data_IF_627003515309
#
_entry.id   IF_627003515309
#
_cell.length_a   1.000
_cell.length_b   1.000
_cell.length_c   1.000
_cell.angle_alpha   90.00
_cell.angle_beta   90.00
_cell.angle_gamma   90.00
#
_symmetry.space_group_name_H-M   'P 1'
#
loop_
_entity.id
_entity.type
_entity.pdbx_description
1 polymer ?
#
# COMPACT_ATOMS: atom_id res chain seq x y z
N UNK A 1 1.92 10.36 -16.32
CA UNK A 1 2.00 9.51 -15.14
C UNK A 1 2.67 10.21 -13.84
N UNK A 2 4.18 10.97 -14.31
CA UNK A 2 4.92 11.76 -13.20
C UNK A 2 4.00 12.62 -12.03
N UNK A 3 3.07 13.84 -12.82
CA UNK A 3 2.46 14.52 -12.23
C UNK A 3 0.93 13.66 -11.55
N UNK A 4 0.36 13.09 -12.30
CA UNK A 4 -1.01 12.28 -11.56
C UNK A 4 -0.29 11.71 -10.23
N UNK A 5 0.88 10.98 -10.37
CA UNK A 5 1.70 10.07 -9.21
C UNK A 5 1.76 11.29 -8.27
N UNK A 6 2.27 12.51 -8.87
CA UNK A 6 2.96 13.51 -7.69
C UNK A 6 1.38 13.95 -6.86
N UNK A 7 0.25 14.18 -8.06
CA UNK A 7 -1.06 14.60 -7.11
C UNK A 7 -1.71 13.51 -6.75
N UNK A 8 -1.57 12.12 -6.41
CA UNK A 8 -1.89 11.08 -5.82
C UNK A 8 -0.86 11.09 -4.44
N UNK A 9 0.69 11.44 -4.35
CA UNK A 9 0.69 11.78 -3.05
C UNK A 9 0.53 12.78 -2.62
N UNK A 10 0.43 13.95 -3.21
CA UNK A 10 -0.35 15.67 -2.57
C UNK A 10 -1.60 14.88 -1.35
N UNK A 11 -2.33 14.30 -2.21
CA UNK A 11 -3.61 14.13 -1.52
C UNK A 11 -3.63 13.03 -0.60
N UNK A 12 -2.15 11.88 -0.64
CA UNK A 12 -2.03 11.60 0.90
C UNK A 12 -1.75 12.00 2.04
N UNK A 13 -0.65 13.10 1.37
CA UNK A 13 -0.14 14.03 2.63
C UNK A 13 -1.23 15.21 3.39
N UNK A 14 -2.18 15.31 2.25
CA UNK A 14 -3.41 16.19 2.79
C UNK A 14 -4.32 15.19 3.43
N UNK A 15 -4.62 13.88 3.74
CA UNK A 15 -4.98 12.99 4.23
C UNK A 15 -4.11 13.15 5.40
N UNK A 16 -2.86 13.06 5.31
CA UNK A 16 -2.03 12.69 6.65
C UNK A 16 -2.02 13.32 7.49
N UNK A 17 -2.33 15.23 7.23
CA UNK A 17 -2.51 16.57 7.63
C UNK A 17 -4.35 16.51 8.51
N UNK A 18 -4.88 15.84 7.73
CA UNK A 18 -6.37 15.90 8.37
C UNK A 18 -7.15 14.73 7.87
N UNK A 19 -7.73 14.04 8.59
CA UNK A 19 -8.39 12.85 8.17
C UNK A 19 -9.70 12.95 7.23
N UNK A 20 -10.45 13.83 7.55
CA UNK A 20 -11.64 14.34 6.59
C UNK A 20 -11.46 14.89 5.61
N UNK A 21 -10.00 15.16 4.56
CA UNK A 21 -10.41 15.87 3.45
C UNK A 21 -10.31 14.74 2.49
N UNK A 22 -10.35 13.69 2.47
CA UNK A 22 -10.92 12.54 1.38
C UNK A 22 -12.38 12.80 1.15
N UNK A 23 -13.36 12.56 2.75
CA UNK A 23 -14.29 13.00 2.60
C UNK A 23 -15.00 14.81 2.50
N UNK A 24 -14.27 15.65 2.55
CA UNK A 24 -14.56 17.33 1.59
C UNK A 24 -14.45 17.04 0.10
N UNK A 25 -13.47 16.63 -0.13
CA UNK A 25 -12.95 16.09 -1.90
C UNK A 25 -13.91 15.31 -2.83
N UNK A 26 -14.93 14.00 -1.63
CA UNK A 26 -15.53 13.50 -2.22
C UNK A 26 -17.31 14.16 -2.33
N UNK A 27 -17.38 15.00 -1.43
CA UNK A 27 -18.63 16.08 -0.95
C UNK A 27 -18.65 17.26 -2.26
N UNK A 28 -17.40 17.80 -2.56
CA UNK A 28 -17.28 18.91 -3.39
C UNK A 28 -17.23 18.07 -4.62
N UNK A 29 -16.96 16.78 -5.26
CA UNK A 29 -16.64 15.71 -6.87
C UNK A 29 -15.39 16.91 -7.32
N UNK A 30 -14.30 16.73 -6.39
CA UNK A 30 -13.23 17.23 -6.91
C UNK A 30 -12.21 16.57 -7.91
N UNK A 31 -12.26 17.61 -9.10
CA UNK A 31 -11.75 17.11 -10.25
C UNK A 31 -10.46 17.16 -10.82
N UNK A 32 -9.62 17.28 -9.38
CA UNK A 32 -8.03 17.57 -9.74
C UNK A 32 -7.45 16.30 -8.90
N UNK A 33 -7.53 16.37 -7.41
CA UNK A 33 -6.83 14.98 -7.18
C UNK A 33 -7.38 13.45 -7.36
N UNK A 34 -9.16 13.49 -7.04
CA UNK A 34 -9.14 12.29 -6.88
C UNK A 34 -9.70 11.42 -8.55
N UNK A 35 -9.32 12.29 -9.50
CA UNK A 35 -9.55 11.65 -10.69
C UNK A 35 -8.07 10.82 -10.74
N UNK A 36 -7.09 11.10 -10.13
CA UNK A 36 -5.03 11.19 -10.29
C UNK A 36 -5.32 9.69 -9.61
N UNK A 37 -5.81 9.81 -7.99
CA UNK A 37 -5.78 8.90 -7.12
C UNK A 37 -6.61 7.66 -7.68
N UNK A 38 -7.98 7.63 -8.67
CA UNK A 38 -8.58 6.76 -8.81
C UNK A 38 -7.86 6.12 -9.95
N UNK A 39 -6.83 7.12 -11.09
CA UNK A 39 -5.91 6.35 -11.78
C UNK A 39 -4.55 5.58 -11.15
N UNK A 40 -4.71 5.81 -9.97
CA UNK A 40 -3.45 4.74 -9.57
C UNK A 40 -3.48 4.19 -8.58
N UNK A 41 -5.05 4.02 -8.15
CA UNK A 41 -5.22 2.63 -7.60
C UNK A 41 -6.16 1.83 -8.46
N UNK A 42 -6.73 2.13 -9.53
CA UNK A 42 -6.95 1.19 -10.79
C UNK A 42 -5.84 0.59 -11.07
N UNK A 43 -4.39 1.28 -11.38
CA UNK A 43 -3.13 0.34 -11.78
C UNK A 43 -3.16 -0.55 -11.21
N UNK A 44 -2.98 -0.57 -9.38
CA UNK A 44 -2.62 -1.30 -8.56
C UNK A 44 -3.69 -1.89 -8.74
N UNK A 45 -5.06 -2.02 -8.46
CA UNK A 45 -6.18 -3.29 -8.74
C UNK A 45 -5.63 -3.71 -9.65
N UNK A 46 -5.51 -3.96 -10.94
CA UNK A 46 -5.52 -4.64 -11.98
C UNK A 46 -4.18 -5.16 -11.59
N UNK A 47 -3.27 -5.06 -11.59
CA UNK A 47 -2.14 -6.05 -11.17
C UNK A 47 -2.43 -6.85 -10.46
N UNK A 48 -2.98 -6.33 -9.11
CA UNK A 48 -3.49 -7.33 -8.13
C UNK A 48 -4.56 -8.07 -8.45
N UNK A 49 -5.23 -8.04 -9.05
CA UNK A 49 -6.14 -8.89 -10.01
C UNK A 49 -5.27 -10.05 -10.66
N UNK A 50 -4.52 -9.07 -11.93
CA UNK A 50 -3.64 -10.81 -12.56
C UNK A 50 -2.97 -11.68 -11.16
N UNK A 51 -2.12 -10.73 -10.32
CA UNK A 51 -2.29 -11.81 -9.69
C UNK A 51 -2.73 -13.26 -8.83
N UNK A 52 -3.59 -12.29 -8.67
CA UNK A 52 -4.58 -13.27 -7.75
C UNK A 52 -5.64 -14.22 -8.24
N UNK A 53 -5.12 -13.70 -10.00
CA UNK A 53 -5.67 -15.30 -10.95
C UNK A 53 -4.84 -16.55 -10.87
N UNK A 54 -3.68 -15.99 -11.02
CA UNK A 54 -2.37 -16.49 -10.55
C UNK A 54 -1.98 -17.84 -9.50
N UNK A 55 -2.47 -16.97 -8.19
CA UNK A 55 -2.33 -17.50 -6.95
C UNK A 55 -3.51 -18.71 -6.16
N UNK A 56 -4.49 -18.50 -6.75
CA UNK A 56 -5.91 -19.35 -6.64
C UNK A 56 -5.56 -19.60 -4.77
N UNK A 57 -5.60 -18.51 -4.03
CA UNK A 57 -5.65 -18.95 -2.97
C UNK A 57 -6.68 -19.14 -2.59
N UNK A 58 -7.04 -19.44 -1.20
CA UNK A 58 -8.65 -19.69 -0.37
C UNK A 58 -8.90 -18.35 0.39
N UNK A 59 -10.07 -18.50 0.27
CA UNK A 59 -10.55 -16.86 1.13
C UNK A 59 -9.96 -16.68 2.48
N UNK A 60 -9.75 -17.14 2.89
CA UNK A 60 -9.46 -17.26 4.78
C UNK A 60 -8.10 -16.73 4.48
N UNK A 61 -6.74 -16.84 3.72
CA UNK A 61 -5.41 -16.58 3.68
C UNK A 61 -5.84 -15.10 2.62
N UNK A 62 -7.22 -15.47 1.80
CA UNK A 62 -7.05 -13.84 1.26
C UNK A 62 -7.60 -12.36 2.07
N UNK A 63 -8.19 -12.98 2.67
CA UNK A 63 -8.75 -11.93 3.94
C UNK A 63 -7.79 -11.52 4.83
N UNK A 64 -6.80 -12.52 4.49
CA UNK A 64 -5.50 -12.04 6.16
C UNK A 64 -4.53 -11.33 5.61
N UNK A 65 -4.18 -11.61 4.21
CA UNK A 65 -3.20 -11.17 3.15
C UNK A 65 -3.78 -9.24 2.53
N UNK A 66 -5.29 -9.12 3.01
CA UNK A 66 -5.70 -7.80 2.62
C UNK A 66 -6.40 -7.50 3.50
N UNK A 67 -5.65 -7.77 4.61
CA UNK A 67 -5.85 -6.92 6.30
C UNK A 67 -4.59 -6.46 6.96
N UNK A 68 -3.46 -7.44 7.13
CA UNK A 68 -2.99 -7.42 7.56
C UNK A 68 -1.28 -6.90 6.85
N UNK A 69 -1.30 -5.15 7.35
CA UNK A 69 -0.20 -4.44 6.01
C UNK A 69 1.38 -5.14 6.53
N UNK A 70 1.78 -5.90 7.01
CA UNK A 70 2.76 -6.84 7.01
C UNK A 70 2.59 -7.94 6.41
N UNK A 71 4.36 -8.39 6.28
CA UNK A 71 4.54 -9.71 6.10
C UNK A 71 6.05 -10.24 5.90
N UNK A 72 6.21 -11.70 6.77
CA UNK A 72 7.40 -12.00 7.02
C UNK A 72 7.57 -13.20 7.09
N UNK A 73 8.31 -13.86 6.22
CA UNK A 73 8.64 -15.48 6.23
C UNK A 73 9.45 -15.70 8.06
N UNK A 74 8.65 -16.97 8.48
CA UNK A 74 9.06 -17.85 9.61
C UNK A 74 10.05 -18.53 9.75
N UNK A 75 9.32 -19.13 8.94
CA UNK A 75 10.63 -20.65 8.49
C UNK A 75 10.48 -21.34 7.44
N UNK A 76 11.44 -21.83 6.59
CA UNK A 76 11.48 -22.81 5.76
C UNK A 76 11.10 -24.42 5.57
N UNK A 77 10.16 -25.02 5.31
CA UNK A 77 9.61 -25.93 5.83
C UNK A 77 10.17 -27.07 4.48
N UNK A 78 11.28 -27.63 4.70
CA UNK A 78 11.86 -28.85 4.13
C UNK A 78 10.51 -30.15 4.17
N UNK A 79 9.56 -30.04 2.90
CA UNK A 79 8.78 -31.92 3.13
C UNK A 79 9.51 -32.51 2.26
N UNK A 80 10.48 -33.70 2.72
CA UNK A 80 10.97 -34.87 1.81
C UNK A 80 9.88 -35.11 0.81
N UNK A 81 9.82 -34.99 -0.75
CA UNK A 81 9.03 -35.78 -1.74
C UNK A 81 7.63 -34.65 -2.01
N UNK A 82 7.36 -33.46 -1.32
CA UNK A 82 6.96 -32.55 -1.69
C UNK A 82 7.04 -31.18 -2.33
N UNK A 83 5.98 -30.77 -2.60
CA UNK A 83 6.58 -29.11 -3.24
C UNK A 83 7.27 -28.35 -1.80
N UNK A 84 8.17 -27.44 -1.89
CA UNK A 84 8.73 -26.75 -0.82
C UNK A 84 7.72 -25.88 -0.63
N UNK A 85 7.61 -25.50 0.76
CA UNK A 85 6.42 -24.77 1.13
C UNK A 85 7.22 -23.73 2.55
N UNK A 86 6.48 -22.74 2.56
CA UNK A 86 6.94 -21.31 3.48
C UNK A 86 6.38 -20.85 4.60
N UNK A 87 6.65 -20.98 5.45
CA UNK A 87 5.69 -20.00 7.36
C UNK A 87 5.34 -18.93 6.47
N UNK A 88 4.59 -18.22 6.74
CA UNK A 88 4.70 -16.85 6.52
C UNK A 88 3.60 -16.06 7.96
N UNK A 89 4.21 -15.02 8.25
CA UNK A 89 3.39 -14.43 9.32
C UNK A 89 3.05 -13.39 8.78
N UNK A 90 1.28 -12.55 9.05
CA UNK A 90 1.06 -11.63 8.60
C UNK A 90 0.92 -10.63 9.46
N UNK A 91 1.34 -9.53 9.73
CA UNK A 91 1.18 -8.87 11.27
C UNK A 91 0.99 -7.20 10.74
N UNK A 92 1.08 -6.38 11.70
CA UNK A 92 0.64 -5.12 12.04
C UNK A 92 -1.23 -4.86 12.15
N UNK A 93 -1.14 -3.83 12.12
CA UNK A 93 -3.13 -3.43 12.55
C UNK A 93 -3.56 -3.48 11.47
N UNK A 94 -4.98 -4.03 11.42
CA UNK A 94 -5.60 -3.87 10.02
C UNK A 94 -6.04 -2.13 10.35
N UNK A 95 -6.51 -1.83 9.13
CA UNK A 95 -6.62 -0.46 8.72
C UNK A 95 -7.91 -0.07 7.46
N UNK A 96 -8.43 0.79 8.15
CA UNK A 96 -9.70 1.21 6.95
C UNK A 96 -9.24 1.82 5.90
N UNK A 97 -9.48 1.44 4.69
CA UNK A 97 -8.72 1.69 3.58
C UNK A 97 -9.16 3.13 3.03
N UNK A 98 -10.35 4.02 3.27
CA UNK A 98 -10.39 5.28 2.86
C UNK A 98 -9.81 5.90 3.94
N UNK A 99 -9.81 6.06 5.25
CA UNK A 99 -9.17 6.83 6.24
C UNK A 99 -8.13 6.67 6.87
N UNK A 100 -7.09 5.39 6.18
CA UNK A 100 -5.93 4.88 6.56
C UNK A 100 -5.79 4.55 8.31
N UNK A 101 -7.01 4.46 9.01
CA UNK A 101 -7.01 4.87 10.60
C UNK A 101 -6.77 3.40 10.73
N UNK A 102 -5.87 2.93 12.10
CA UNK A 102 -6.51 1.53 12.52
C UNK A 102 -7.94 1.21 13.13
N UNK A 103 -8.31 -0.26 12.40
CA UNK A 103 -9.76 -0.78 12.12
C UNK A 103 -9.75 -2.14 13.09
N UNK A 104 -10.79 -2.28 13.82
CA UNK A 104 -10.59 -3.39 14.49
C UNK A 104 -11.14 -4.68 13.78
N UNK A 105 -10.80 -5.64 13.08
CA UNK A 105 -11.22 -6.59 13.06
C UNK A 105 -12.51 -7.27 13.59
N UNK A 106 -13.61 -7.56 12.66
CA UNK A 106 -14.73 -8.00 13.59
C UNK A 106 -14.20 -9.79 13.42
N UNK A 107 -13.35 -9.81 12.92
CA UNK A 107 -13.41 -11.84 12.74
C UNK A 107 -11.52 -11.49 13.08
N UNK A 108 -11.46 -12.83 13.78
CA UNK A 108 -10.12 -13.06 13.64
C UNK A 108 -9.66 -14.22 13.11
N UNK A 109 -8.73 -13.55 12.03
CA UNK A 109 -8.13 -14.80 11.46
C UNK A 109 -6.71 -15.35 11.96
N UNK A 110 -6.33 -16.31 11.20
CA UNK A 110 -4.94 -16.65 11.70
C UNK A 110 -4.56 -15.79 11.04
N UNK A 111 -2.80 -15.54 12.14
CA UNK A 111 -1.62 -14.67 11.34
C UNK A 111 -0.75 -15.46 10.88
N UNK A 112 -0.55 -17.17 10.90
CA UNK A 112 0.12 -18.00 9.75
C UNK A 112 0.05 -18.58 8.99
N UNK A 113 0.63 -18.78 7.89
CA UNK A 113 0.08 -19.47 6.84
C UNK A 113 1.13 -20.61 6.31
N UNK A 114 1.24 -21.36 6.09
CA UNK A 114 1.82 -22.19 4.94
C UNK A 114 1.86 -22.10 3.14
N UNK A 115 2.40 -21.37 3.00
CA UNK A 115 2.38 -20.80 1.29
C UNK A 115 3.79 -21.60 0.71
N UNK A 116 2.87 -22.28 -0.57
CA UNK A 116 3.93 -22.70 -1.72
C UNK A 116 5.37 -22.09 -1.84
N UNK A 117 6.36 -22.29 -1.80
CA UNK A 117 7.59 -21.61 -1.83
C UNK A 117 7.28 -21.13 -3.56
N UNK A 118 6.99 -21.82 -4.70
CA UNK A 118 7.11 -21.26 -6.39
C UNK A 118 6.17 -19.99 -5.99
N UNK A 119 5.62 -20.22 -5.11
CA UNK A 119 4.66 -18.92 -5.52
C UNK A 119 5.04 -17.51 -4.53
N UNK A 120 5.78 -17.83 -3.59
CA UNK A 120 6.35 -16.72 -2.96
C UNK A 120 6.68 -15.12 -3.94
N UNK A 121 6.96 -15.14 -4.37
CA UNK A 121 6.98 -14.07 -5.70
C UNK A 121 5.48 -13.02 -5.67
N UNK A 122 4.49 -14.09 -6.31
CA UNK A 122 3.12 -13.69 -6.42
C UNK A 122 2.46 -12.99 -5.11
N UNK A 123 2.80 -14.02 -3.92
CA UNK A 123 2.28 -13.61 -2.99
C UNK A 123 3.00 -12.22 -2.38
N UNK A 124 4.43 -11.96 -2.41
CA UNK A 124 4.78 -10.67 -1.98
C UNK A 124 4.40 -9.70 -2.37
N UNK A 125 4.67 -9.77 -4.45
CA UNK A 125 3.53 -8.92 -5.40
C UNK A 125 2.73 -8.60 -4.77
N UNK A 126 1.59 -8.96 -4.35
CA UNK A 126 0.47 -9.42 -4.06
C UNK A 126 -0.21 -8.23 -2.94
N UNK A 127 0.54 -8.90 -1.75
CA UNK A 127 0.65 -7.96 -0.90
C UNK A 127 1.36 -6.68 -1.00
N UNK A 128 2.37 -6.49 -1.47
CA UNK A 128 3.15 -5.08 -1.41
C UNK A 128 2.16 -4.36 -2.24
N UNK A 129 1.21 -4.87 -3.63
CA UNK A 129 0.31 -3.70 -3.90
C UNK A 129 -0.99 -3.45 -3.34
N UNK A 130 -1.42 -4.46 -2.33
CA UNK A 130 -2.93 -4.41 -1.49
C UNK A 130 -2.23 -3.13 -1.05
N UNK A 131 -1.10 -3.35 0.04
CA UNK A 131 -0.55 -2.31 0.90
C UNK A 131 -0.06 -0.78 0.29
N UNK A 132 0.39 -1.33 -0.59
CA UNK A 132 1.50 0.05 -1.60
C UNK A 132 0.61 1.63 -0.82
N UNK A 133 -0.19 1.58 -1.07
CA UNK A 133 -1.38 3.00 -0.80
C UNK A 133 -1.21 3.41 0.77
N UNK A 134 -1.56 2.52 1.40
CA UNK A 134 -1.16 2.72 3.13
C UNK A 134 0.37 2.63 2.85
N UNK A 135 1.44 1.83 2.91
CA UNK A 135 2.58 1.98 3.07
C UNK A 135 3.22 3.70 2.39
N UNK A 136 2.58 4.16 1.51
CA UNK A 136 2.77 5.39 1.11
C UNK A 136 2.35 6.44 1.79
N UNK A 137 1.02 5.85 2.19
CA UNK A 137 0.55 6.94 3.65
C UNK A 137 1.43 7.34 5.07
N UNK A 138 1.71 6.04 5.02
CA UNK A 138 2.89 6.22 6.29
C UNK A 138 4.13 6.90 5.82
N UNK A 139 4.75 6.23 4.84
CA UNK A 139 6.03 7.18 4.46
C UNK A 139 5.26 8.52 4.51
N UNK A 140 4.28 9.54 4.18
CA UNK A 140 4.26 10.84 4.04
C UNK A 140 4.23 11.10 5.61
N UNK A 141 3.03 10.26 6.40
CA UNK A 141 3.09 11.13 8.31
C UNK A 141 4.95 11.00 8.43
N UNK A 142 5.92 10.36 8.28
CA UNK A 142 7.27 10.23 8.73
C UNK A 142 7.82 11.25 7.54
N UNK A 143 7.27 12.20 6.83
CA UNK A 143 7.61 13.53 6.32
C UNK A 143 7.35 14.51 6.64
N UNK A 144 6.56 14.41 6.63
CA UNK A 144 5.36 15.51 7.76
C UNK A 144 6.37 15.64 8.77
N UNK A 145 6.49 14.69 9.49
CA UNK A 145 7.07 14.89 11.26
C UNK A 145 8.55 15.28 11.15
N UNK A 146 9.24 14.88 9.91
CA UNK A 146 10.53 15.51 9.83
C UNK A 146 10.89 16.66 9.56
N UNK A 147 9.92 17.13 9.04
CA UNK A 147 9.60 18.91 8.53
C UNK A 147 9.30 19.47 9.89
N UNK A 148 7.89 19.14 10.46
CA UNK A 148 7.75 20.15 11.85
C UNK A 148 8.92 19.94 12.96
N UNK A 149 9.92 19.16 12.87
CA UNK A 149 11.29 18.97 14.09
C UNK A 149 11.88 20.14 13.37
N UNK A 150 12.07 21.30 12.24
CA UNK A 150 12.64 21.89 11.39
C UNK A 150 11.95 23.43 11.30
N UNK A 151 10.64 23.58 11.69
CA UNK A 151 9.88 24.80 11.87
C UNK A 151 8.90 24.91 12.63
N UNK A 152 8.03 26.00 12.84
CA UNK A 152 6.88 26.82 13.41
C UNK A 152 5.78 26.25 12.98
N UNK A 153 5.00 25.87 12.90
CA UNK A 153 3.19 25.33 12.96
C UNK A 153 3.48 25.67 11.61
N UNK A 154 3.58 25.06 10.83
CA UNK A 154 3.30 25.55 8.88
C UNK A 154 1.63 25.47 8.98
N UNK A 155 0.76 25.68 8.31
CA UNK A 155 -0.13 25.66 7.28
C UNK A 155 -0.63 24.41 6.86
N UNK A 156 -2.05 24.09 6.80
CA UNK A 156 -2.16 22.37 6.14
C UNK A 156 -1.51 22.69 4.90
N UNK A 157 -2.11 23.81 3.86
CA UNK A 157 -1.45 23.79 2.41
C UNK A 157 -0.03 24.01 2.53
N UNK A 158 0.52 24.76 3.13
CA UNK A 158 2.13 25.40 3.26
C UNK A 158 2.63 23.67 3.24
N UNK A 159 2.35 23.16 4.60
CA UNK A 159 3.04 21.77 4.59
C UNK A 159 2.51 20.58 3.46
N UNK A 160 1.62 20.73 3.41
CA UNK A 160 1.30 19.90 1.96
C UNK A 160 2.19 20.00 0.67
N UNK A 161 2.78 22.26 0.16
CA UNK A 161 3.60 21.92 -0.59
C UNK A 161 5.06 21.94 -0.05
N UNK A 162 5.21 21.90 1.49
CA UNK A 162 6.68 21.44 1.62
C UNK A 162 7.36 20.48 1.29
N UNK A 163 6.10 19.25 1.54
CA UNK A 163 6.63 18.06 1.21
C UNK A 163 6.56 17.67 -0.12
N UNK A 164 6.29 18.03 -1.31
CA UNK A 164 6.40 18.46 -2.19
C UNK A 164 7.45 18.61 -3.38
N UNK A 165 8.12 19.87 -2.40
CA UNK A 165 9.56 20.31 -2.69
C UNK A 165 10.16 19.68 -2.81
N UNK A 166 10.47 18.20 -1.39
CA UNK A 166 11.31 17.65 -1.66
C UNK A 166 11.11 16.22 -3.19
N UNK A 167 11.69 16.93 -3.86
CA UNK A 167 11.49 16.15 -5.07
C UNK A 167 12.53 15.13 -5.15
N UNK A 168 13.30 14.67 -4.13
CA UNK A 168 14.06 13.18 -3.93
C UNK A 168 12.98 12.52 -3.64
N UNK A 169 12.71 12.60 -2.37
CA UNK A 169 11.77 12.26 -2.07
C UNK A 169 10.27 11.65 -3.04
N UNK A 170 9.54 12.55 -3.17
CA UNK A 170 8.49 11.95 -4.17
C UNK A 170 8.86 11.13 -5.47
N UNK A 171 9.99 11.85 -6.20
CA UNK A 171 10.93 10.78 -7.02
C UNK A 171 11.07 9.94 -7.00
N UNK A 172 11.72 9.37 -5.48
CA UNK A 172 11.78 7.75 -5.13
C UNK A 172 10.58 6.86 -5.00
N UNK A 173 9.65 7.71 -4.62
CA UNK A 173 8.60 7.58 -4.34
C UNK A 173 7.61 6.36 -6.08
N UNK A 174 7.81 7.53 -6.97
CA UNK A 174 7.82 7.29 -8.37
C UNK A 174 8.05 5.97 -8.75
N UNK A 175 9.62 6.11 -9.08
CA UNK A 175 10.68 5.26 -8.83
C UNK A 175 9.93 4.09 -8.27
N UNK A 176 9.76 3.69 -7.30
CA UNK A 176 9.51 2.61 -6.55
C UNK A 176 8.01 2.08 -6.30
N UNK A 177 7.18 3.15 -7.15
CA UNK A 177 5.81 2.53 -7.81
C UNK A 177 6.20 1.56 -9.44
N UNK A 178 7.09 2.27 -10.11
CA UNK A 178 7.10 1.52 -11.37
C UNK A 178 7.47 0.49 -11.14
N UNK A 179 8.80 0.70 -10.38
CA UNK A 179 8.89 -0.91 -10.16
C UNK A 179 8.25 -2.14 -9.59
N UNK A 180 7.34 -1.74 -8.64
CA UNK A 180 6.67 -2.51 -7.94
C UNK A 180 5.29 -2.83 -9.43
N UNK A 181 5.14 -2.43 -10.26
CA UNK A 181 4.35 -2.24 -11.47
C UNK A 181 4.85 -3.28 -12.33
N UNK A 182 6.15 -2.75 -12.70
CA UNK A 182 6.33 -3.46 -13.25
C UNK A 182 7.03 -5.28 -13.55
N UNK A 183 7.46 -5.24 -11.52
CA UNK A 183 7.55 -6.28 -11.25
C UNK A 183 6.28 -7.55 -11.32
N UNK A 184 4.89 -6.98 -10.73
CA UNK A 184 3.52 -8.22 -11.16
C UNK A 184 3.52 -8.07 -12.40
N UNK A 185 3.57 -7.03 -13.63
CA UNK A 185 3.27 -7.39 -14.73
C UNK A 185 4.21 -8.26 -15.33
N UNK A 186 5.55 -8.63 -15.34
CA UNK A 186 6.32 -9.20 -15.27
C UNK A 186 5.88 -10.67 -14.96
N UNK A 187 5.67 -10.91 -13.32
CA UNK A 187 5.32 -12.25 -13.09
C UNK A 187 4.38 -12.63 -13.43
N UNK A 188 3.18 -11.57 -14.19
CA UNK A 188 2.05 -12.45 -14.58
C UNK A 188 2.20 -12.14 -16.13
N UNK A 189 3.46 -12.43 -17.05
CA UNK A 189 3.13 -12.69 -18.43
C UNK A 189 3.32 -14.03 -18.58
#
# INVERSE_FOLDING_TARGET
>A
MKETFRSFVELLVSIALDEDVMTALERANDDLLLPQMKRVDGMITDNRKRLLHKLHIGQVLKAALDSFPEISVVTELKKDGETPAFKVRLSGKAYNKKTMKPYKMPNKVPQEYTVDQQKTQWFSLYHSLQHYKYHTYLMCKDEIASMRVQTVALGQEEAVQKCLQNGAWVEGLFDRFGELINQAQQACR
#
